data_IF_842970069720
#
_entry.id   IF_842970069720
#
_cell.length_a   1.000
_cell.length_b   1.000
_cell.length_c   1.000
_cell.angle_alpha   90.00
_cell.angle_beta   90.00
_cell.angle_gamma   90.00
#
_symmetry.space_group_name_H-M   'P 1'
#
loop_
_entity.id
_entity.type
_entity.pdbx_description
1 polymer ?
#
# COMPACT_ATOMS: atom_id res chain seq x y z
N UNK A 1 -13.01 9.71 17.18
CA UNK A 1 -12.64 10.69 16.62
C UNK A 1 -11.31 9.35 15.20
N UNK A 2 -9.97 9.44 15.07
CA UNK A 2 -9.39 8.17 13.91
C UNK A 2 -8.86 7.41 14.67
N UNK A 3 -8.75 6.24 14.78
CA UNK A 3 -7.41 5.37 15.75
C UNK A 3 -6.55 5.47 14.70
N UNK A 4 -5.31 5.22 14.82
CA UNK A 4 -4.01 5.08 14.14
C UNK A 4 -4.39 3.80 13.01
N UNK A 5 -4.50 2.83 13.50
CA UNK A 5 -5.75 1.16 12.85
C UNK A 5 -6.64 1.33 12.07
N UNK A 6 -7.33 2.42 12.36
CA UNK A 6 -8.04 2.76 11.35
C UNK A 6 -7.66 3.90 10.29
N UNK A 7 -6.66 4.20 10.79
CA UNK A 7 -6.35 5.24 9.60
C UNK A 7 -5.33 4.18 8.65
N UNK A 8 -4.40 3.35 9.05
CA UNK A 8 -4.27 2.00 8.41
C UNK A 8 -4.95 1.22 7.19
N UNK A 9 -6.08 1.44 7.61
CA UNK A 9 -6.93 0.40 7.44
C UNK A 9 -7.34 1.10 5.47
N UNK A 10 -7.63 2.42 5.55
CA UNK A 10 -7.75 2.99 4.74
C UNK A 10 -6.60 3.36 3.67
N UNK A 11 -4.97 3.44 4.14
CA UNK A 11 -3.86 3.16 3.71
C UNK A 11 -3.86 1.97 2.47
N UNK A 12 -4.30 0.78 3.80
CA UNK A 12 -4.14 -0.60 2.99
C UNK A 12 -5.13 -0.41 2.01
N UNK A 13 -6.18 -0.23 1.88
CA UNK A 13 -7.33 -0.32 0.73
C UNK A 13 -6.84 0.89 -0.39
N UNK A 14 -6.18 1.50 -0.06
CA UNK A 14 -5.79 2.73 -0.84
C UNK A 14 -4.45 2.17 -1.68
N UNK A 15 -3.68 1.37 -1.08
CA UNK A 15 -2.85 0.81 -1.40
C UNK A 15 -2.87 -0.72 -2.48
N UNK A 16 -3.94 -1.19 -2.17
CA UNK A 16 -4.61 -2.34 -2.83
C UNK A 16 -5.16 -1.64 -4.19
N UNK A 17 -6.11 -0.30 -4.23
CA UNK A 17 -6.34 0.31 -5.33
C UNK A 17 -5.61 0.87 -5.86
N UNK A 18 -3.94 1.15 -6.16
CA UNK A 18 -3.05 1.42 -6.83
C UNK A 18 -3.10 -0.27 -7.03
N UNK A 19 -3.34 -1.17 -7.52
CA UNK A 19 -2.87 -2.42 -7.71
C UNK A 19 -1.70 -2.88 -7.10
N UNK A 20 -1.95 -2.85 -6.18
CA UNK A 20 -0.67 -3.13 -4.92
C UNK A 20 -0.55 -3.76 -4.06
N UNK A 21 0.38 -5.35 -4.11
CA UNK A 21 0.49 -6.41 -3.41
C UNK A 21 0.38 -6.46 -1.71
N UNK A 22 -0.44 -6.27 -0.72
CA UNK A 22 0.01 -5.84 0.36
C UNK A 22 0.25 -7.44 1.30
N UNK A 23 1.22 -7.17 1.83
CA UNK A 23 1.94 -7.95 3.22
C UNK A 23 1.78 -7.27 4.41
N UNK A 24 1.54 -7.72 5.84
CA UNK A 24 1.51 -7.14 7.02
C UNK A 24 3.44 -8.45 7.30
N UNK A 25 4.09 -7.12 7.87
CA UNK A 25 5.66 -7.27 7.84
C UNK A 25 6.29 -6.61 9.44
N UNK A 26 6.84 -7.00 10.08
CA UNK A 26 7.74 -6.50 11.20
C UNK A 26 8.75 -5.76 10.67
N UNK A 27 8.69 -4.28 11.17
CA UNK A 27 9.58 -3.19 10.36
C UNK A 27 10.17 -2.53 12.14
N UNK A 28 11.28 -3.42 12.43
CA UNK A 28 11.81 -2.90 14.02
C UNK A 28 10.54 -3.23 14.57
N UNK A 29 10.11 -2.64 15.58
CA UNK A 29 9.05 -2.72 16.99
C UNK A 29 7.91 -2.86 16.26
N UNK A 30 7.49 -2.25 15.18
CA UNK A 30 6.48 -2.04 14.59
C UNK A 30 5.93 -2.89 13.44
N UNK A 31 5.00 -3.49 13.93
CA UNK A 31 3.91 -4.18 12.35
C UNK A 31 3.29 -3.22 11.53
N UNK A 32 4.05 -3.49 10.62
CA UNK A 32 3.80 -2.67 9.52
C UNK A 32 2.82 -3.62 7.82
N UNK A 33 2.04 -2.24 7.44
CA UNK A 33 1.10 -2.70 6.60
C UNK A 33 2.38 -2.04 5.60
N UNK A 34 2.69 -3.62 4.05
CA UNK A 34 3.91 -3.09 2.95
C UNK A 34 3.01 -3.32 2.38
N UNK A 35 2.95 -2.31 0.98
CA UNK A 35 2.20 -2.31 -0.36
C UNK A 35 3.27 -2.41 -1.51
N UNK A 36 3.68 -3.37 -2.24
CA UNK A 36 4.49 -3.06 -3.42
C UNK A 36 3.31 -3.19 -4.67
N UNK A 37 3.81 -2.38 -5.40
CA UNK A 37 3.25 -1.86 -6.93
C UNK A 37 4.05 -1.29 -8.10
N UNK A 38 3.91 -1.63 -8.76
CA UNK A 38 4.68 -0.63 -10.40
C UNK A 38 4.15 0.42 -10.94
N UNK A 39 4.41 1.01 -11.53
CA UNK A 39 3.67 1.83 -12.45
C UNK A 39 4.63 2.51 -13.49
N UNK A 40 4.24 2.74 -15.19
CA UNK A 40 5.26 3.31 -16.15
C UNK A 40 4.65 4.21 -16.20
N UNK A 41 5.65 5.41 -16.08
CA UNK A 41 5.72 7.10 -16.40
C UNK A 41 7.00 7.20 -17.27
N UNK A 42 6.24 7.95 -18.26
CA UNK A 42 7.05 8.62 -19.40
C UNK A 42 8.33 7.86 -19.85
N UNK A 43 8.19 6.57 -20.65
CA UNK A 43 8.69 4.83 -20.28
C UNK A 43 9.45 4.90 -19.65
N UNK A 44 9.59 5.13 -18.22
CA UNK A 44 10.69 4.72 -16.81
C UNK A 44 9.59 3.86 -16.23
N UNK A 45 9.79 2.91 -15.76
CA UNK A 45 9.66 1.84 -15.02
C UNK A 45 9.53 2.26 -13.25
N UNK A 46 8.38 2.61 -12.33
CA UNK A 46 8.89 3.18 -11.08
C UNK A 46 8.18 2.52 -9.94
N UNK A 47 9.09 1.46 -9.65
CA UNK A 47 8.39 0.54 -8.13
C UNK A 47 8.16 0.95 -7.00
N UNK A 48 7.10 1.47 -6.28
CA UNK A 48 6.55 1.82 -5.32
C UNK A 48 6.54 0.88 -4.12
N UNK A 49 7.32 1.29 -2.79
CA UNK A 49 6.93 0.58 -1.63
C UNK A 49 6.67 1.44 -0.90
N UNK A 50 5.08 1.44 -0.71
CA UNK A 50 4.81 1.90 0.79
C UNK A 50 4.73 1.27 2.21
N UNK A 51 5.17 1.44 2.94
CA UNK A 51 5.12 0.95 4.32
C UNK A 51 4.97 1.92 5.50
N UNK A 52 3.37 1.53 6.44
CA UNK A 52 3.18 2.16 7.12
C UNK A 52 2.95 1.42 8.24
N UNK A 53 3.36 2.09 9.63
CA UNK A 53 2.95 1.11 10.78
C UNK A 53 2.09 2.43 12.00
N UNK A 54 1.64 1.85 12.78
CA UNK A 54 0.92 2.53 13.70
C UNK A 54 2.29 3.16 14.94
N UNK A 55 2.86 3.88 15.74
CA UNK A 55 3.71 3.97 16.50
C UNK A 55 2.94 5.45 17.57
N UNK A 56 3.10 5.20 18.72
CA UNK A 56 2.45 6.14 19.74
C UNK A 56 2.93 7.20 20.05
N UNK A 57 4.26 7.38 19.75
CA UNK A 57 4.80 8.52 19.85
C UNK A 57 5.72 8.60 18.69
N UNK A 58 6.04 9.93 17.90
CA UNK A 58 6.82 9.80 16.74
C UNK A 58 7.43 11.05 16.80
N UNK A 59 8.92 11.22 17.22
CA UNK A 59 9.67 12.01 17.40
C UNK A 59 10.77 11.64 15.88
N UNK A 60 11.34 12.69 15.78
CA UNK A 60 12.53 12.29 14.28
C UNK A 60 13.08 11.35 14.77
N UNK A 61 13.61 10.95 15.60
CA UNK A 61 14.86 9.54 16.07
C UNK A 61 13.81 8.54 15.56
N UNK A 62 12.73 8.34 15.86
CA UNK A 62 11.59 7.27 15.37
C UNK A 62 11.52 6.65 14.18
N UNK A 63 11.30 8.21 13.02
CA UNK A 63 10.87 8.28 12.29
C UNK A 63 12.21 8.48 10.93
N UNK A 64 13.02 8.32 11.72
CA UNK A 64 14.45 7.96 10.98
C UNK A 64 14.77 6.75 11.26
N UNK A 65 14.70 6.48 12.02
CA UNK A 65 14.90 4.56 12.41
C UNK A 65 14.07 3.56 11.51
N UNK A 66 12.57 4.09 11.73
CA UNK A 66 10.97 3.44 11.08
C UNK A 66 11.86 3.62 10.03
N UNK A 67 12.17 4.65 8.86
CA UNK A 67 12.53 4.75 7.63
C UNK A 67 13.40 4.46 6.80
N UNK A 68 14.93 4.36 8.02
CA UNK A 68 15.88 3.20 7.64
C UNK A 68 15.63 1.96 7.31
N UNK A 69 14.89 1.43 8.20
CA UNK A 69 14.48 -0.15 8.29
C UNK A 69 13.30 -0.47 6.82
N UNK A 70 12.38 0.41 6.60
CA UNK A 70 11.52 0.87 5.95
C UNK A 70 12.31 0.53 4.37
N UNK A 71 13.15 1.44 4.41
CA UNK A 71 14.23 1.57 3.15
C UNK A 71 14.91 0.24 2.67
N UNK A 72 15.73 -0.53 3.91
CA UNK A 72 16.32 -1.50 3.57
C UNK A 72 15.12 -3.02 3.11
N UNK A 73 14.04 -2.82 4.16
CA UNK A 73 12.97 -3.95 3.86
C UNK A 73 12.53 -3.79 1.89
N UNK A 74 12.16 -2.56 1.90
CA UNK A 74 12.20 -2.12 0.30
C UNK A 74 13.58 -2.52 -0.90
N UNK A 75 14.05 -1.80 -0.30
CA UNK A 75 15.47 -2.77 -1.32
C UNK A 75 15.71 -4.36 -1.20
N UNK A 76 15.16 -5.14 0.03
CA UNK A 76 15.53 -6.09 -0.47
C UNK A 76 14.46 -6.91 -1.13
N UNK A 77 13.24 -6.52 -1.18
CA UNK A 77 12.24 -7.08 -1.91
C UNK A 77 11.94 -6.36 -3.60
N UNK A 78 12.39 -5.66 -3.98
CA UNK A 78 12.62 -4.65 -5.24
C UNK A 78 13.60 -4.93 -6.43
N UNK A 79 14.65 -6.32 -5.64
CA UNK A 79 15.59 -6.70 -6.25
C UNK A 79 14.97 -6.76 -7.66
N UNK A 80 15.76 -6.72 -9.16
CA UNK A 80 15.70 -7.14 -10.01
C UNK A 80 15.12 -5.50 -11.30
N UNK A 81 14.82 -4.63 -10.80
CA UNK A 81 14.22 -3.79 -11.38
C UNK A 81 15.04 -2.13 -11.01
N UNK A 82 15.86 -2.13 -10.41
CA UNK A 82 16.61 -0.92 -10.55
C UNK A 82 17.81 -1.05 -11.64
N UNK A 83 17.87 0.37 -12.40
CA UNK A 83 18.49 0.67 -13.92
C UNK A 83 18.16 1.75 -14.20
N UNK A 84 18.89 2.09 -15.23
CA UNK A 84 18.90 3.25 -15.87
C UNK A 84 17.39 4.20 -16.32
N UNK A 85 16.94 3.32 -16.13
CA UNK A 85 15.30 3.00 -16.97
C UNK A 85 14.46 3.31 -15.60
N UNK A 86 14.46 2.53 -14.66
CA UNK A 86 13.34 2.39 -13.86
C UNK A 86 13.95 2.77 -12.24
N UNK A 87 13.28 2.91 -11.63
CA UNK A 87 13.48 4.31 -10.41
C UNK A 87 12.61 3.29 -8.71
N UNK A 88 13.38 3.70 -8.31
CA UNK A 88 12.78 2.87 -6.86
C UNK A 88 12.20 4.00 -5.69
N UNK A 89 11.36 3.94 -5.69
CA UNK A 89 10.33 5.11 -4.30
C UNK A 89 9.69 3.94 -3.15
N UNK A 90 10.40 4.59 -2.17
CA UNK A 90 9.97 4.24 -0.75
C UNK A 90 9.13 5.01 -0.12
N UNK A 91 8.08 5.08 0.60
CA UNK A 91 6.83 5.83 1.03
C UNK A 91 6.84 5.49 2.53
N UNK A 92 7.62 5.67 3.61
CA UNK A 92 7.53 5.52 4.81
C UNK A 92 6.75 6.22 5.99
N UNK A 93 5.71 5.89 6.58
CA UNK A 93 5.07 6.33 6.86
C UNK A 93 4.45 5.54 8.34
N UNK A 94 4.52 6.85 9.33
CA UNK A 94 4.43 6.34 10.92
C UNK A 94 2.99 7.04 11.24
N UNK A 95 2.31 6.53 12.22
CA UNK A 95 0.40 7.15 12.73
C UNK A 95 0.58 6.97 14.14
N UNK A 96 0.58 7.95 13.78
CA UNK A 96 0.59 8.55 16.07
C UNK A 96 0.59 9.55 16.84
N UNK A 97 0.97 9.77 17.70
CA UNK A 97 0.97 11.50 17.90
C UNK A 97 2.60 11.93 17.11
N UNK A 98 2.40 12.96 16.49
CA UNK A 98 3.99 13.71 16.25
C UNK A 98 4.31 14.86 16.69
N UNK A 99 5.22 14.83 17.10
CA UNK A 99 6.06 16.02 17.71
C UNK A 99 6.42 16.89 17.09
N UNK A 100 6.80 18.23 17.42
CA UNK A 100 7.26 19.31 16.42
C UNK A 100 8.67 18.67 15.65
N UNK A 101 9.57 18.20 15.61
CA UNK A 101 11.12 17.46 15.50
C UNK A 101 10.22 16.53 14.18
N UNK A 102 9.61 15.52 14.55
CA UNK A 102 9.25 14.66 13.58
C UNK A 102 8.88 15.31 12.40
N UNK A 103 7.24 16.33 12.40
CA UNK A 103 6.82 17.11 11.49
C UNK A 103 7.94 17.93 10.68
N UNK A 104 8.76 18.77 11.06
CA UNK A 104 9.73 19.16 10.48
C UNK A 104 10.29 18.45 9.62
N UNK A 105 10.82 16.87 10.02
CA UNK A 105 11.56 15.92 9.69
C UNK A 105 10.73 15.85 8.27
N UNK A 106 9.25 15.25 8.13
CA UNK A 106 8.93 14.85 7.42
C UNK A 106 8.62 15.53 6.39
N UNK A 107 8.29 17.07 6.48
CA UNK A 107 8.50 18.29 5.77
C UNK A 107 9.55 18.50 4.84
N UNK A 108 10.81 18.03 5.19
CA UNK A 108 11.98 18.60 4.82
C UNK A 108 12.36 17.51 3.90
N UNK A 109 13.05 18.52 2.41
CA UNK A 109 12.59 18.50 0.71
C UNK A 109 13.97 16.81 0.97
N UNK A 110 13.66 16.13 0.59
CA UNK A 110 14.00 14.53 0.13
C UNK A 110 15.34 15.16 0.04
N UNK A 111 16.18 14.32 -0.05
CA UNK A 111 17.44 13.47 -0.93
C UNK A 111 17.34 12.61 -1.90
N UNK A 112 17.79 12.45 -2.82
CA UNK A 112 18.20 11.90 -3.98
C UNK A 112 18.81 10.53 -3.71
N UNK A 113 18.96 9.34 -3.46
CA UNK A 113 19.73 8.13 -3.51
C UNK A 113 19.84 7.93 -5.18
N UNK A 114 20.89 7.01 -5.27
CA UNK A 114 21.17 6.38 -6.22
C UNK A 114 20.54 5.61 -6.71
N UNK A 115 19.73 5.58 -7.53
CA UNK A 115 18.26 4.55 -7.87
C UNK A 115 16.80 4.58 -7.01
N UNK A 116 17.31 5.55 -6.50
CA UNK A 116 15.73 5.64 -5.55
C UNK A 116 15.49 6.97 -4.59
N UNK A 117 14.22 6.81 -4.50
CA UNK A 117 13.90 7.70 -3.42
C UNK A 117 13.24 7.24 -2.05
N UNK A 118 13.70 8.24 -1.10
CA UNK A 118 12.79 7.76 0.06
C UNK A 118 12.00 9.46 0.70
N UNK A 119 10.22 8.45 0.97
CA UNK A 119 10.28 9.86 1.65
C UNK A 119 9.28 9.65 3.11
N UNK A 120 9.75 10.47 3.81
CA UNK A 120 9.14 10.35 5.00
C UNK A 120 7.70 10.82 5.63
N UNK A 121 6.32 10.40 6.34
CA UNK A 121 5.23 10.44 6.41
C UNK A 121 5.05 10.42 7.62
N UNK A 122 4.79 11.54 8.59
CA UNK A 122 4.13 11.47 9.73
C UNK A 122 2.60 11.92 9.63
N UNK A 123 2.12 10.82 10.39
CA UNK A 123 0.50 11.11 10.63
C UNK A 123 -0.10 11.46 12.26
N UNK A 124 -0.70 12.54 12.24
CA UNK A 124 -1.35 12.63 13.60
C UNK A 124 -2.72 12.20 13.06
N UNK A 125 -3.36 11.27 13.72
CA UNK A 125 -4.96 11.05 13.32
C UNK A 125 -6.43 12.05 13.99
N UNK A 126 -5.33 13.02 14.50
CA UNK A 126 -5.97 14.16 15.43
C UNK A 126 -5.34 15.23 14.42
N UNK A 127 -4.63 15.51 13.56
CA UNK A 127 -4.14 16.37 13.08
C UNK A 127 -3.95 16.63 11.78
N UNK A 128 -2.84 17.06 11.13
CA UNK A 128 -2.39 17.20 9.83
C UNK A 128 -1.52 15.66 9.91
N UNK A 129 -1.44 15.48 8.17
CA UNK A 129 -0.33 14.82 7.72
C UNK A 129 0.66 15.65 7.49
N UNK A 130 2.23 15.57 7.81
CA UNK A 130 3.41 15.94 7.45
C UNK A 130 4.34 15.02 6.40
N UNK A 131 4.46 15.79 5.06
CA UNK A 131 5.25 14.67 4.26
C UNK A 131 5.93 16.30 3.47
N UNK A 132 6.91 16.14 2.53
CA UNK A 132 7.69 17.05 1.56
C UNK A 132 6.67 16.37 0.05
N UNK A 133 6.02 17.73 -0.06
CA UNK A 133 5.06 17.67 -0.99
C UNK A 133 5.73 18.46 -2.48
N UNK A 134 7.11 18.74 -2.18
CA UNK A 134 7.92 20.02 -3.17
C UNK A 134 8.24 19.30 -4.56
N UNK A 135 8.95 20.14 -5.16
CA UNK A 135 9.15 19.72 -6.74
C UNK A 135 10.66 20.09 -6.84
N UNK A 136 11.11 18.82 -7.31
CA UNK A 136 12.98 19.06 -7.48
C UNK A 136 13.19 19.48 -9.10
N UNK A 137 14.40 20.08 -9.32
CA UNK A 137 14.46 20.50 -10.51
C UNK A 137 14.41 19.49 -11.91
N UNK A 138 15.27 18.31 -11.43
CA UNK A 138 14.65 17.14 -12.59
C UNK A 138 14.19 16.22 -11.98
N UNK A 139 13.88 15.42 -13.26
CA UNK A 139 12.34 14.74 -13.07
C UNK A 139 10.68 15.07 -12.72
N UNK A 140 10.52 16.38 -13.30
CA UNK A 140 9.41 17.27 -12.68
C UNK A 140 8.08 15.68 -12.78
N UNK A 141 8.18 15.51 -13.94
CA UNK A 141 7.00 14.02 -14.06
C UNK A 141 6.98 12.81 -13.10
N UNK A 142 8.04 13.08 -12.91
CA UNK A 142 8.40 11.76 -11.72
C UNK A 142 7.93 12.19 -10.05
N UNK A 143 8.50 13.83 -9.84
CA UNK A 143 7.93 14.17 -8.63
C UNK A 143 6.52 14.31 -8.86
N UNK A 144 5.70 14.77 -9.59
CA UNK A 144 4.38 14.69 -9.68
C UNK A 144 3.62 13.00 -9.26
N UNK A 145 4.17 12.32 -10.06
CA UNK A 145 3.50 11.20 -9.95
C UNK A 145 3.72 10.29 -8.31
N UNK A 146 4.93 10.58 -7.32
CA UNK A 146 5.42 10.38 -6.47
C UNK A 146 4.60 11.02 -5.43
N UNK A 147 4.61 12.72 -5.31
CA UNK A 147 3.18 13.40 -4.77
C UNK A 147 2.16 12.90 -5.44
N UNK A 148 1.80 12.69 -6.01
CA UNK A 148 -0.14 12.05 -6.74
C UNK A 148 -0.25 10.32 -5.77
N UNK A 149 1.30 9.98 -5.48
CA UNK A 149 0.67 8.79 -5.16
C UNK A 149 1.25 8.67 -3.77
N UNK A 150 2.16 9.57 -2.70
CA UNK A 150 1.98 9.77 -1.46
C UNK A 150 0.49 10.77 -1.35
N UNK A 151 -0.10 11.07 -1.85
CA UNK A 151 -1.10 12.07 -1.87
C UNK A 151 -2.35 10.80 -1.39
N UNK A 152 -2.28 9.91 -2.42
CA UNK A 152 -3.22 9.00 -2.86
C UNK A 152 -3.74 8.25 -1.25
N UNK A 153 -2.37 7.12 -1.12
CA UNK A 153 -1.76 5.93 -0.16
C UNK A 153 -1.63 6.73 1.05
N UNK A 154 -1.53 8.03 1.59
CA UNK A 154 -1.53 8.40 2.92
C UNK A 154 -2.28 9.94 2.44
N UNK A 155 -3.59 9.50 2.91
CA UNK A 155 -4.96 10.86 2.71
C UNK A 155 -4.44 11.87 3.84
N UNK A 156 -5.65 12.98 4.01
CA UNK A 156 -5.43 13.87 5.01
C UNK A 156 -6.67 13.13 6.11
N UNK A 157 -5.91 13.03 7.47
CA UNK A 157 -6.60 12.22 8.39
C UNK A 157 -8.61 12.67 8.11
N UNK A 158 -8.73 13.96 8.07
CA UNK A 158 -10.35 14.12 8.03
C UNK A 158 -10.36 13.19 6.19
N UNK A 159 -10.09 13.03 5.44
CA UNK A 159 -10.12 12.49 4.40
C UNK A 159 -10.62 10.89 4.43
N UNK A 160 -9.60 10.06 5.05
CA UNK A 160 -9.21 9.04 6.02
C UNK A 160 -10.49 8.84 6.90
N UNK A 161 -11.29 9.80 7.62
CA UNK A 161 -12.11 10.01 8.47
C UNK A 161 -13.29 9.54 7.17
N UNK A 162 -13.79 10.47 6.59
CA UNK A 162 -14.97 10.02 5.46
C UNK A 162 -15.16 9.39 5.01
N UNK A 163 -14.13 8.64 4.31
CA UNK A 163 -14.38 7.28 3.76
C UNK A 163 -14.52 6.25 4.83
N UNK A 164 -13.98 5.90 5.63
CA UNK A 164 -14.75 5.35 6.65
C UNK A 164 -15.95 5.23 6.77
N UNK A 165 -16.51 6.42 7.25
CA UNK A 165 -17.96 6.81 7.57
C UNK A 165 -18.88 5.95 6.32
N UNK A 166 -18.35 6.46 5.56
CA UNK A 166 -18.65 6.49 3.57
C UNK A 166 -19.29 4.58 3.71
N UNK A 167 -18.23 3.99 4.18
CA UNK A 167 -18.14 2.56 4.39
C UNK A 167 -19.01 1.94 5.20
N UNK A 168 -19.19 2.56 6.58
CA UNK A 168 -20.00 2.17 7.22
C UNK A 168 -21.39 2.57 6.69
N UNK A 169 -21.50 3.21 6.02
CA UNK A 169 -22.92 3.60 5.63
C UNK A 169 -23.52 2.52 4.93
N UNK A 170 -22.64 1.94 3.56
CA UNK A 170 -23.04 1.09 2.89
C UNK A 170 -23.06 -0.39 3.20
N UNK A 171 -22.62 -0.81 4.28
CA UNK A 171 -22.90 -2.26 5.10
C UNK A 171 -24.48 -2.08 4.76
N UNK A 172 -25.07 -3.16 4.05
CA UNK A 172 -26.42 -3.10 4.14
C UNK A 172 -26.87 -4.65 5.30
N UNK A 173 -27.40 -4.10 6.60
CA UNK A 173 -27.64 -4.85 7.47
C UNK A 173 -27.46 -4.49 8.77
N UNK A 174 -27.44 -3.45 9.37
CA UNK A 174 -27.74 -2.86 10.73
C UNK A 174 -28.95 -3.26 11.18
N UNK A 175 -28.46 -4.56 12.06
CA UNK A 175 -29.43 -4.72 13.13
C UNK A 175 -29.60 -3.55 14.22
N UNK A 176 -30.68 -2.54 14.27
CA UNK A 176 -30.37 -1.45 15.39
C UNK A 176 -30.07 -1.93 16.70
N UNK A 177 -28.89 -1.26 17.20
CA UNK A 177 -28.46 -1.70 18.32
C UNK A 177 -29.64 -1.60 19.41
N UNK A 178 -30.00 -2.36 20.08
CA UNK A 178 -31.30 -2.22 20.57
C UNK A 178 -30.54 -1.55 22.14
N UNK A 179 -30.88 -0.08 22.02
CA UNK A 179 -30.90 0.52 23.31
C UNK A 179 -31.64 -0.32 24.36
N UNK A 180 -30.95 -0.72 25.85
CA UNK A 180 -31.52 -1.75 26.73
C UNK A 180 -32.64 -1.14 27.84
N UNK A 181 -33.96 -1.78 27.06
CA UNK A 181 -34.47 -1.88 28.28
C UNK A 181 -34.67 -2.76 29.37
N UNK A 182 -34.56 -2.97 30.44
CA UNK A 182 -34.76 -3.57 31.48
C UNK A 182 -36.54 -4.34 31.90
N UNK A 183 -36.55 -5.59 31.22
CA UNK A 183 -37.93 -6.29 32.03
C UNK A 183 -37.82 -7.03 30.91
N UNK A 184 -38.46 -8.53 32.07
CA UNK A 184 -39.74 -9.46 31.32
C UNK A 184 -40.12 -9.67 30.98
N UNK A 185 -39.88 -11.29 31.07
CA UNK A 185 -40.81 -12.55 30.65
C UNK A 185 -40.41 -13.28 29.60
N UNK A 186 -40.24 -14.93 29.62
CA UNK A 186 -39.90 -15.64 28.68
C UNK A 186 -42.11 -15.75 28.13
N UNK A 187 -41.67 -15.77 26.39
CA UNK A 187 -42.52 -15.95 25.54
C UNK A 187 -42.18 -17.30 24.69
N UNK A 188 -42.19 -17.83 24.93
CA UNK A 188 -42.55 -19.09 24.04
C UNK A 188 -43.14 -19.08 22.52
N UNK A 189 -42.87 -18.83 21.54
CA UNK A 189 -43.35 -18.38 20.10
C UNK A 189 -43.80 -19.86 19.38
N UNK A 190 -45.31 -20.01 19.56
CA UNK A 190 -46.52 -21.14 19.33
C UNK A 190 -46.32 -20.78 17.70
N UNK A 191 -45.52 -22.28 17.09
CA UNK A 191 -45.98 -22.32 15.69
C UNK A 191 -47.21 -22.65 15.36
N UNK A 192 -47.70 -21.90 14.33
CA UNK A 192 -49.49 -22.77 13.77
C UNK A 192 -49.59 -23.65 12.96
N UNK A 193 -50.50 -24.69 13.46
CA UNK A 193 -50.19 -25.68 12.73
C UNK A 193 -51.31 -25.12 11.48
N UNK A 194 -50.63 -25.89 10.18
CA UNK A 194 -51.85 -26.06 9.14
C UNK A 194 -51.36 -25.57 7.54
N UNK A 195 -50.80 -26.56 6.98
CA UNK A 195 -50.58 -26.14 5.57
C UNK A 195 -50.15 -27.50 5.44
N UNK A 196 -50.98 -28.08 4.12
CA UNK A 196 -51.00 -29.68 3.48
C UNK A 196 -49.83 -29.20 2.48
N UNK A 197 -48.91 -30.69 2.22
CA UNK A 197 -47.84 -30.87 1.62
C UNK A 197 -47.70 -30.73 0.21
N UNK A 198 -47.19 -29.79 -0.35
CA UNK A 198 -47.01 -29.96 -2.13
C UNK A 198 -45.74 -30.97 -2.28
N UNK A 199 -45.99 -31.48 -3.67
CA UNK A 199 -45.00 -32.67 -4.10
C UNK A 199 -44.23 -32.35 -4.54
N UNK A 200 -43.04 -33.16 -4.01
CA UNK A 200 -41.68 -33.08 -4.80
C UNK A 200 -41.41 -33.39 -6.00
N UNK A 201 -40.72 -32.61 -6.83
CA UNK A 201 -40.12 -32.92 -8.38
C UNK A 201 -38.66 -34.16 -7.67
N UNK A 202 -38.84 -35.12 -8.13
CA UNK A 202 -37.83 -36.06 -9.30
C UNK A 202 -36.43 -35.56 -9.52
N UNK A 203 -35.15 -36.12 -9.92
CA UNK A 203 -34.27 -36.04 -10.36
C UNK A 203 -34.61 -36.40 -12.12
N UNK A 204 -34.57 -35.56 -13.25
CA UNK A 204 -34.93 -35.83 -14.57
C UNK A 204 -33.97 -35.22 -15.38
N UNK A 205 -33.10 -35.28 -16.36
CA UNK A 205 -32.15 -34.44 -16.94
C UNK A 205 -32.92 -34.46 -18.26
N UNK A 206 -32.22 -33.24 -19.43
CA UNK A 206 -32.49 -33.01 -20.90
C UNK A 206 -30.79 -32.52 -21.01
N UNK A 207 -30.56 -33.09 -22.40
CA UNK A 207 -30.09 -33.77 -22.94
C UNK A 207 -29.70 -31.99 -23.80
N UNK A 208 -27.98 -31.78 -24.45
CA UNK A 208 -27.61 -31.71 -25.81
C UNK A 208 -27.76 -29.60 -25.33
N UNK A 209 -26.74 -29.22 -25.26
CA UNK A 209 -26.35 -27.98 -25.86
C UNK A 209 -24.69 -28.58 -26.02
N UNK A 210 -24.65 -28.21 -27.47
CA UNK A 210 -23.17 -28.11 -28.10
C UNK A 210 -22.44 -26.39 -27.37
N UNK A 211 -21.33 -26.76 -26.73
CA UNK A 211 -20.56 -25.92 -26.76
C UNK A 211 -19.46 -25.44 -28.09
N UNK A 212 -19.73 -24.32 -28.79
CA UNK A 212 -18.80 -23.61 -29.56
C UNK A 212 -17.30 -23.74 -29.47
N UNK A 213 -16.14 -24.69 -29.63
CA UNK A 213 -15.32 -24.68 -29.55
C UNK A 213 -14.91 -23.23 -29.77
N UNK A 214 -14.55 -22.57 -28.61
CA UNK A 214 -13.66 -21.02 -28.76
C UNK A 214 -12.25 -21.25 -28.51
N UNK A 215 -11.52 -20.24 -30.07
CA UNK A 215 -10.10 -20.64 -29.95
C UNK A 215 -9.37 -20.41 -28.84
N UNK A 216 -8.44 -21.08 -28.63
CA UNK A 216 -7.28 -20.63 -27.33
C UNK A 216 -6.73 -19.34 -27.85
N UNK A 217 -6.02 -18.57 -26.77
CA UNK A 217 -5.95 -17.54 -27.16
C UNK A 217 -4.47 -17.99 -27.74
N UNK A 218 -3.47 -17.15 -28.73
CA UNK A 218 -2.19 -17.72 -29.13
C UNK A 218 -1.74 -16.68 -27.95
N UNK A 219 -0.37 -17.36 -27.36
CA UNK A 219 0.48 -17.14 -26.12
C UNK A 219 1.04 -16.25 -27.50
N UNK A 220 1.34 -14.70 -27.02
CA UNK A 220 2.47 -14.01 -27.66
C UNK A 220 3.48 -14.54 -27.79
N UNK A 221 4.71 -14.39 -29.07
CA UNK A 221 5.59 -14.47 -29.05
C UNK A 221 6.63 -13.69 -27.98
N UNK A 222 7.80 -14.35 -27.67
CA UNK A 222 8.74 -13.58 -26.77
C UNK A 222 9.05 -12.68 -27.47
N UNK A 223 9.15 -11.56 -26.49
CA UNK A 223 9.96 -10.08 -27.13
C UNK A 223 11.23 -10.43 -27.87
N UNK A 224 11.97 -9.56 -28.51
CA UNK A 224 13.39 -9.97 -28.91
C UNK A 224 14.10 -9.56 -28.30
N UNK A 225 15.37 -9.82 -28.21
CA UNK A 225 16.50 -9.58 -26.97
C UNK A 225 16.77 -8.46 -27.82
N UNK A 226 16.84 -6.75 -27.13
CA UNK A 226 17.51 -6.19 -27.37
C UNK A 226 19.15 -5.99 -27.89
N UNK A 227 19.45 -5.13 -28.26
CA UNK A 227 20.39 -5.14 -28.84
C UNK A 227 21.75 -4.69 -27.43
N UNK A 228 22.75 -5.77 -27.39
CA UNK A 228 23.80 -5.57 -26.10
C UNK A 228 24.49 -4.12 -25.61
N UNK A 229 23.91 -3.83 -24.31
CA UNK A 229 24.07 -2.76 -24.09
C UNK A 229 25.59 -2.05 -23.86
N UNK A 230 25.99 -1.13 -23.96
CA UNK A 230 27.78 -0.51 -23.79
C UNK A 230 28.14 -1.38 -22.72
N UNK A 231 29.00 -1.98 -22.94
CA UNK A 231 30.18 -2.58 -22.35
C UNK A 231 30.79 -1.56 -21.40
N UNK A 232 30.69 -1.78 -20.07
CA UNK A 232 31.16 -0.56 -19.03
C UNK A 232 32.58 -0.79 -19.21
N UNK A 233 33.31 0.78 -18.79
CA UNK A 233 34.48 1.19 -19.01
C UNK A 233 35.40 -0.02 -17.94
N UNK A 234 35.98 -0.71 -18.76
CA UNK A 234 37.07 -1.42 -18.16
C UNK A 234 38.10 -0.92 -16.97
N UNK A 235 37.87 -0.90 -15.90
CA UNK A 235 38.54 -0.06 -14.81
C UNK A 235 39.78 -0.81 -14.13
N UNK A 236 41.06 -0.57 -14.22
CA UNK A 236 42.42 -1.48 -14.55
C UNK A 236 42.02 -1.42 -12.49
N UNK A 237 42.33 -2.56 -12.16
CA UNK A 237 42.71 -3.03 -10.11
C UNK A 237 43.56 -1.75 -10.17
N UNK A 238 43.01 -1.35 -8.91
CA UNK A 238 44.35 -0.30 -7.91
C UNK A 238 45.26 -0.80 -7.39
N UNK A 239 46.19 -0.60 -8.09
CA UNK A 239 47.93 -0.79 -7.78
C UNK A 239 48.05 -1.00 -6.17
N UNK A 240 48.29 -1.94 -5.90
CA UNK A 240 49.13 -2.14 -4.56
C UNK A 240 49.77 -1.17 -4.10
N UNK A 241 50.13 -0.58 -2.52
CA UNK A 241 50.91 0.22 -2.29
C UNK A 241 52.43 -0.34 -2.32
N UNK A 242 52.99 0.49 -2.16
CA UNK A 242 54.53 -0.17 -2.03
C UNK A 242 54.71 -0.52 -0.46
N UNK A 243 54.66 -1.73 -0.39
CA UNK A 243 55.29 -2.06 1.31
C UNK A 243 56.58 -1.96 1.43
N UNK A 244 57.41 -1.19 2.12
CA UNK A 244 58.87 -1.36 2.59
C UNK A 244 59.98 -1.85 2.25
N UNK A 245 60.90 -1.23 2.36
CA UNK A 245 62.35 -1.34 2.90
C UNK A 245 62.26 0.08 3.56
#
# INVERSE_FOLDING_TARGET
MLTPEQYLQVVAERVQRSGGWLNTVQIGPATAVVGLFTESIMLSTMNYCVVAAAYPEITAQTLLQFTGLATQHARANVQGTVGWTAASVVIAGLVGRVYPDAAQLAAAKTTNQFGGETRMVAIDPTGPRYAWIGGKLWGAAMHGAVNAKLQFCFPEPMEAYQQLQWQASQMPGGYPAQAGAPGGYAGQQQVPPGQPGGPQPGPGGFPGQSIPSGEQPQTAPPPAAGPPGPQPPHYPPPGRPPYGQ
#
